data_IF_447570969676
#
_entry.id   IF_447570969676
#
_cell.length_a   1.000
_cell.length_b   1.000
_cell.length_c   1.000
_cell.angle_alpha   90.00
_cell.angle_beta   90.00
_cell.angle_gamma   90.00
#
_symmetry.space_group_name_H-M   'P 1'
#
loop_
_entity.id
_entity.type
_entity.pdbx_description
1 polymer ?
#
# COMPACT_ATOMS: atom_id res chain seq x y z
N UNK A 1 25.41 -4.12 11.62
CA UNK A 1 24.05 -3.00 11.74
C UNK A 1 23.53 -2.86 10.84
N UNK A 2 22.26 -3.37 9.84
CA UNK A 2 21.79 -3.07 8.71
C UNK A 2 21.40 -1.70 8.91
N UNK A 3 22.16 -0.73 8.21
CA UNK A 3 21.65 0.86 8.41
C UNK A 3 21.05 0.74 7.19
N UNK A 4 19.36 0.62 7.65
CA UNK A 4 18.47 0.79 7.14
C UNK A 4 18.17 2.47 6.66
N UNK A 5 18.51 3.10 5.62
CA UNK A 5 17.63 4.07 5.24
C UNK A 5 16.25 4.14 4.85
N UNK A 6 15.68 4.67 5.72
CA UNK A 6 13.90 5.37 5.30
C UNK A 6 14.06 6.27 4.54
N UNK A 7 13.58 6.04 3.20
CA UNK A 7 13.29 7.20 2.25
C UNK A 7 12.22 8.39 3.30
N UNK A 8 12.31 9.44 2.36
CA UNK A 8 11.04 10.39 2.98
C UNK A 8 9.73 9.52 2.60
N UNK A 9 8.31 10.56 3.33
CA UNK A 9 7.68 10.17 3.09
C UNK A 9 7.11 9.87 1.45
N UNK A 10 7.39 11.02 0.82
CA UNK A 10 7.19 11.77 -0.85
C UNK A 10 8.38 10.93 -1.87
N UNK A 11 9.00 10.39 -1.28
CA UNK A 11 10.07 9.52 -2.26
C UNK A 11 9.23 8.82 -3.16
N UNK A 12 9.35 8.91 -4.39
CA UNK A 12 9.14 8.01 -5.77
C UNK A 12 10.17 7.02 -5.34
N UNK A 13 8.99 5.60 -5.24
CA UNK A 13 9.75 4.58 -4.88
C UNK A 13 9.74 3.49 -6.04
N UNK A 14 9.61 4.17 -7.31
CA UNK A 14 9.57 3.63 -8.75
C UNK A 14 10.41 4.22 -9.27
N UNK A 15 10.64 5.48 -9.28
CA UNK A 15 12.36 6.33 -9.92
C UNK A 15 13.31 6.01 -9.27
N UNK A 16 13.24 5.82 -7.66
CA UNK A 16 14.28 5.29 -7.20
C UNK A 16 14.74 3.50 -7.37
N UNK A 17 14.10 2.64 -7.81
CA UNK A 17 13.81 1.23 -7.91
C UNK A 17 13.63 0.40 -6.62
N UNK A 18 13.25 1.29 -5.44
CA UNK A 18 13.19 0.39 -4.18
C UNK A 18 11.79 -0.01 -4.56
N UNK A 19 10.67 -0.06 -5.56
CA UNK A 19 9.56 -0.73 -5.85
C UNK A 19 9.73 -0.94 -7.20
N UNK A 20 9.51 -2.08 -7.70
CA UNK A 20 9.79 -2.62 -9.28
C UNK A 20 8.56 -3.33 -8.99
N UNK A 21 8.34 -3.76 -10.73
CA UNK A 21 6.95 -4.19 -10.91
C UNK A 21 6.95 -5.22 -10.08
N UNK A 22 7.33 -6.45 -9.46
CA UNK A 22 7.48 -7.77 -8.74
C UNK A 22 7.04 -7.35 -7.32
N UNK A 23 8.08 -6.89 -6.86
CA UNK A 23 7.38 -6.29 -5.67
C UNK A 23 6.49 -5.62 -5.05
N UNK A 24 5.81 -4.70 -6.35
CA UNK A 24 4.60 -4.07 -6.29
C UNK A 24 3.49 -5.41 -6.14
N UNK A 25 3.26 -6.14 -6.97
CA UNK A 25 2.53 -7.31 -6.87
C UNK A 25 2.37 -7.57 -5.41
N UNK A 26 3.67 -8.08 -4.62
CA UNK A 26 4.14 -8.76 -3.44
C UNK A 26 3.21 -7.48 -2.90
N UNK A 27 3.66 -6.37 -2.72
CA UNK A 27 2.98 -5.11 -1.71
C UNK A 27 1.55 -5.36 -1.57
N UNK A 28 1.04 -5.52 -3.06
CA UNK A 28 -0.29 -5.50 -3.19
C UNK A 28 -1.08 -6.85 -2.41
N UNK A 29 -0.59 -7.73 -2.45
CA UNK A 29 -0.85 -9.08 -1.74
C UNK A 29 -0.67 -8.88 -0.35
N UNK A 30 0.41 -8.44 0.15
CA UNK A 30 0.76 -8.04 1.45
C UNK A 30 -0.35 -7.07 2.37
N UNK A 31 -1.31 -5.92 1.28
CA UNK A 31 -1.73 -5.32 2.01
C UNK A 31 -3.24 -5.93 2.35
N UNK A 32 -3.59 -6.96 1.59
CA UNK A 32 -5.01 -7.25 1.42
C UNK A 32 -4.63 -8.58 2.64
N UNK A 33 -3.42 -9.27 2.69
CA UNK A 33 -3.50 -9.92 4.05
C UNK A 33 -2.81 -9.67 5.47
N UNK A 34 -2.30 -8.41 5.13
CA UNK A 34 -1.92 -7.55 6.89
C UNK A 34 -3.18 -6.84 7.46
N UNK A 35 -3.91 -5.83 6.51
CA UNK A 35 -4.36 -4.88 6.35
C UNK A 35 -5.68 -5.02 6.19
N UNK A 36 -6.23 -5.91 5.30
CA UNK A 36 -7.80 -6.22 4.85
C UNK A 36 -8.60 -5.37 3.70
N UNK A 37 -7.55 -4.72 3.23
CA UNK A 37 -7.84 -3.97 2.14
C UNK A 37 -8.10 -4.79 1.09
N UNK A 38 -9.19 -3.97 0.16
CA UNK A 38 -9.08 -4.70 -1.37
C UNK A 38 -8.85 -3.88 -2.46
N UNK A 39 -7.62 -4.18 -3.67
CA UNK A 39 -7.43 -3.29 -4.75
C UNK A 39 -8.22 -3.96 -5.89
N UNK A 40 -8.64 -3.04 -6.13
CA UNK A 40 -9.30 -3.42 -7.65
C UNK A 40 -8.70 -3.23 -8.82
N UNK A 41 -8.39 -3.48 -10.13
CA UNK A 41 -7.92 -3.70 -11.07
C UNK A 41 -7.78 -2.10 -11.59
N UNK A 42 -8.94 -1.59 -11.54
CA UNK A 42 -8.58 0.03 -11.80
C UNK A 42 -8.10 0.63 -11.05
N UNK A 43 -7.75 0.46 -9.24
CA UNK A 43 -7.07 1.26 -8.84
C UNK A 43 -5.87 0.97 -8.77
N UNK A 44 -5.12 -0.13 -9.76
CA UNK A 44 -3.90 -0.48 -9.76
C UNK A 44 -3.03 0.66 -10.76
N UNK A 45 -2.90 1.96 -10.62
CA UNK A 45 -2.51 2.92 -11.32
C UNK A 45 -1.46 3.25 -10.57
N UNK A 46 0.11 2.87 -11.14
CA UNK A 46 1.47 3.09 -10.11
C UNK A 46 1.45 4.82 -9.43
N UNK A 47 0.59 5.67 -9.64
CA UNK A 47 0.52 6.95 -8.98
C UNK A 47 0.08 6.74 -7.54
N UNK A 48 -1.12 5.99 -7.65
CA UNK A 48 -1.83 5.48 -6.34
C UNK A 48 -0.71 4.69 -5.30
N UNK A 49 0.07 4.68 -5.87
CA UNK A 49 1.43 3.69 -4.98
C UNK A 49 2.48 4.16 -4.61
N UNK A 50 2.70 5.53 -5.55
CA UNK A 50 4.11 6.14 -6.37
C UNK A 50 5.15 6.34 -4.57
N UNK A 51 4.46 6.74 -4.02
CA UNK A 51 5.42 6.74 -2.49
C UNK A 51 4.66 6.60 -0.87
N UNK A 52 5.49 6.25 -0.43
CA UNK A 52 4.84 5.67 0.65
C UNK A 52 3.55 6.69 1.46
N UNK A 53 3.04 8.10 1.45
CA UNK A 53 2.08 8.48 1.28
C UNK A 53 1.03 8.20 0.57
N UNK A 54 0.83 8.00 -0.86
CA UNK A 54 -0.06 7.86 -1.02
C UNK A 54 -0.57 6.29 -1.25
N UNK A 55 0.36 5.16 -0.46
CA UNK A 55 -0.13 3.64 0.03
C UNK A 55 -0.58 4.14 1.42
N UNK A 56 -0.42 4.45 2.64
CA UNK A 56 -0.99 5.56 3.25
C UNK A 56 -2.47 5.72 3.07
N UNK A 57 -2.43 6.59 1.76
CA UNK A 57 -4.12 7.58 1.42
C UNK A 57 -4.72 6.12 0.83
N UNK A 58 -4.48 5.64 -0.05
CA UNK A 58 -5.21 4.56 -0.71
C UNK A 58 -5.47 3.55 0.35
N UNK A 59 -4.74 3.16 1.46
CA UNK A 59 -5.11 1.86 2.49
C UNK A 59 -6.14 2.22 3.57
N UNK A 60 -6.37 4.04 3.87
CA UNK A 60 -6.98 4.94 4.77
C UNK A 60 -8.50 4.81 4.04
N UNK A 61 -8.36 5.00 2.51
CA UNK A 61 -9.81 4.88 1.70
C UNK A 61 -10.41 3.56 1.18
N UNK A 62 -9.40 2.53 1.32
CA UNK A 62 -9.70 1.38 1.22
C UNK A 62 -9.90 0.66 2.67
N UNK A 63 -9.98 1.05 3.92
CA UNK A 63 -9.89 -0.03 5.03
C UNK A 63 -11.43 -0.04 5.37
N UNK A 64 -11.76 -1.32 5.61
CA UNK A 64 -13.04 -1.70 5.67
C UNK A 64 -13.14 -2.26 7.09
N UNK A 65 -13.09 -0.95 7.83
CA UNK A 65 -13.34 -1.04 9.15
C UNK A 65 -15.22 -1.91 9.55
N UNK A 66 -14.70 -3.45 9.69
CA UNK A 66 -15.74 -4.01 10.38
C UNK A 66 -17.13 -3.42 11.12
N UNK A 67 -17.79 -2.95 10.02
CA UNK A 67 -18.92 -2.99 10.48
C UNK A 67 -19.42 -4.17 11.88
N UNK A 68 -19.27 -2.83 13.59
CA UNK A 68 -19.73 -4.05 14.36
C UNK A 68 -20.56 -4.46 14.33
N UNK A 69 -20.55 -6.35 14.59
CA UNK A 69 -21.36 -7.23 14.73
C UNK A 69 -22.80 -6.65 15.24
N UNK A 70 -23.33 -6.15 15.15
CA UNK A 70 -24.60 -5.97 15.24
C UNK A 70 -25.73 -6.51 15.56
N UNK A 71 -26.01 -6.79 17.02
CA UNK A 71 -27.24 -7.23 17.40
C UNK A 71 -27.22 -8.92 17.34
N UNK A 72 -26.61 -9.92 18.99
CA UNK A 72 -27.31 -10.78 19.21
C UNK A 72 -28.56 -10.48 19.25
#
# INVERSE_FOLDING_TARGET
MMNLEVPAEDTDLFETGLLDSLSFIELLVQLEEQLGVSVSLDQLEPDNFRSIQHIVSFVLANQRFPKSAAAI
#
